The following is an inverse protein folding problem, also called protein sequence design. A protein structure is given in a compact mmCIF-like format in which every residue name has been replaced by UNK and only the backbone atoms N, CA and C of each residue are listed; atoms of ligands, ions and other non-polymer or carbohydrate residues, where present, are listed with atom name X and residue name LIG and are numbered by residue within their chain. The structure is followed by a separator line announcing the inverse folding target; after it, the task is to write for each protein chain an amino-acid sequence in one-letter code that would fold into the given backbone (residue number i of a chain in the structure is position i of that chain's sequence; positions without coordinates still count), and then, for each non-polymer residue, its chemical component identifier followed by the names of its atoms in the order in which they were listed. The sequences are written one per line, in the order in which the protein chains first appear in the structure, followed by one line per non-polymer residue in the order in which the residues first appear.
data_IF_091497325379
#
_entry.id   IF_091497325379
#
_cell.length_a   1.000
_cell.length_b   1.000
_cell.length_c   1.000
_cell.angle_alpha   90.00
_cell.angle_beta   90.00
_cell.angle_gamma   90.00
#
_symmetry.space_group_name_H-M   'P 1'
#
loop_
_entity.id
_entity.type
_entity.pdbx_description
1 polymer ?
#
# COMPACT_ATOMS: atom_id res chain seq x y z
N UNK A 1 -30.45 -61.62 5.68
CA UNK A 1 -28.74 -60.73 5.14
C UNK A 1 -29.74 -59.85 4.13
N UNK A 2 -29.57 -58.23 5.11
CA UNK A 2 -29.88 -57.29 4.54
C UNK A 2 -28.63 -56.33 4.77
N UNK A 3 -28.47 -55.21 3.31
CA UNK A 3 -27.36 -54.89 2.89
C UNK A 3 -27.99 -53.43 3.06
N UNK A 4 -26.83 -52.61 4.26
CA UNK A 4 -27.25 -51.22 4.37
C UNK A 4 -26.34 -50.72 3.40
N UNK A 5 -27.06 -49.83 2.62
CA UNK A 5 -26.64 -49.17 1.51
C UNK A 5 -26.63 -47.40 2.54
N UNK A 6 -25.07 -47.34 2.66
CA UNK A 6 -24.52 -46.27 3.12
C UNK A 6 -24.01 -44.47 1.96
N UNK A 7 -25.45 -44.06 2.53
CA UNK A 7 -25.59 -42.91 1.25
C UNK A 7 -24.13 -42.04 1.50
N UNK A 8 -23.52 -41.61 0.66
CA UNK A 8 -22.74 -40.40 1.41
C UNK A 8 -23.17 -39.06 0.31
N UNK A 9 -23.58 -38.14 0.91
CA UNK A 9 -23.75 -36.93 1.32
C UNK A 9 -22.67 -36.09 0.80
N UNK A 10 -22.42 -35.94 -0.23
CA UNK A 10 -21.44 -34.85 -1.11
C UNK A 10 -22.43 -33.57 -1.01
N UNK A 11 -22.05 -32.77 0.01
CA UNK A 11 -21.85 -31.51 0.17
C UNK A 11 -20.77 -30.97 -1.16
N UNK A 12 -21.80 -30.81 -2.42
CA UNK A 12 -21.19 -29.37 -2.85
C UNK A 12 -21.16 -28.06 -2.54
N UNK A 13 -20.17 -27.86 -2.40
CA UNK A 13 -19.51 -26.53 -1.67
C UNK A 13 -20.33 -25.90 -3.18
N UNK A 14 -20.65 -25.59 -3.67
CA UNK A 14 -20.52 -24.23 -4.78
C UNK A 14 -19.81 -23.18 -4.91
N UNK A 15 -18.62 -23.28 -5.64
CA UNK A 15 -18.02 -22.69 -5.90
C UNK A 15 -18.47 -21.22 -6.35
N UNK A 16 -18.65 -20.53 -5.19
CA UNK A 16 -18.82 -18.60 -6.04
C UNK A 16 -17.08 -18.76 -7.06
N UNK A 17 -17.70 -18.64 -8.06
CA UNK A 17 -16.99 -18.04 -9.53
C UNK A 17 -16.65 -17.12 -8.90
N UNK A 18 -15.65 -17.04 -8.06
CA UNK A 18 -14.70 -15.64 -7.86
C UNK A 18 -14.13 -15.07 -9.59
N UNK A 19 -15.27 -14.27 -10.10
CA UNK A 19 -14.98 -12.94 -11.45
C UNK A 19 -13.43 -13.00 -11.40
N UNK A 20 -12.86 -12.67 -12.39
CA UNK A 20 -11.34 -12.52 -12.03
C UNK A 20 -11.52 -11.01 -12.18
N UNK A 21 -10.32 -9.99 -11.33
CA UNK A 21 -10.55 -9.06 -11.00
C UNK A 21 -10.65 -8.25 -12.43
N UNK A 22 -11.59 -7.34 -12.66
CA UNK A 22 -11.32 -6.32 -13.76
C UNK A 22 -9.92 -5.92 -13.51
N UNK A 23 -9.10 -6.11 -14.41
CA UNK A 23 -7.81 -5.59 -14.37
C UNK A 23 -7.70 -4.04 -15.64
N UNK A 24 -8.98 -3.64 -15.68
CA UNK A 24 -9.29 -2.77 -16.48
C UNK A 24 -8.67 -1.38 -15.92
N UNK A 25 -7.05 -0.76 -15.70
CA UNK A 25 -6.79 0.45 -15.18
C UNK A 25 -7.63 1.57 -15.84
N UNK A 26 -8.64 2.28 -15.58
CA UNK A 26 -8.93 3.58 -15.62
C UNK A 26 -8.24 4.79 -15.13
N UNK A 27 -8.01 5.58 -15.65
CA UNK A 27 -7.30 7.07 -15.79
C UNK A 27 -8.62 8.40 -15.26
N UNK A 28 -8.84 8.48 -14.18
CA UNK A 28 -9.56 9.29 -13.62
C UNK A 28 -8.87 10.62 -13.29
N UNK A 29 -9.58 11.92 -12.73
CA UNK A 29 -9.66 13.06 -11.85
C UNK A 29 -10.12 12.92 -10.92
N UNK A 30 -9.46 14.09 -9.90
CA UNK A 30 -10.01 14.67 -8.82
C UNK A 30 -9.45 15.83 -8.46
N UNK A 31 -9.84 16.37 -7.54
CA UNK A 31 -9.47 18.07 -7.10
C UNK A 31 -8.75 18.10 -5.67
N UNK A 32 -7.79 17.91 -5.38
CA UNK A 32 -6.89 18.10 -4.13
C UNK A 32 -6.48 19.36 -3.72
N UNK A 33 -6.67 19.56 -2.82
CA UNK A 33 -6.46 21.00 -2.39
C UNK A 33 -7.01 22.54 -3.53
N UNK A 34 -8.25 22.14 -3.57
CA UNK A 34 -8.68 23.16 -5.01
C UNK A 34 -7.83 23.00 -6.34
N UNK A 35 -6.48 22.00 -6.85
CA UNK A 35 -6.12 21.44 -7.79
C UNK A 35 -6.35 20.29 -8.25
N UNK A 36 -6.38 20.20 -9.45
CA UNK A 36 -6.65 18.94 -10.58
C UNK A 36 -5.71 18.09 -10.35
N UNK A 37 -5.63 16.98 -10.30
CA UNK A 37 -5.40 15.52 -9.96
C UNK A 37 -5.28 14.26 -10.75
N UNK A 38 -4.73 13.93 -11.67
CA UNK A 38 -4.54 12.42 -12.00
C UNK A 38 -4.62 11.43 -11.75
N UNK A 39 -5.32 10.05 -11.89
CA UNK A 39 -4.47 9.08 -10.97
C UNK A 39 -5.48 7.77 -11.70
N UNK A 40 -4.23 6.81 -11.49
CA UNK A 40 -5.05 5.57 -12.08
C UNK A 40 -5.78 4.93 -11.00
N UNK A 41 -6.75 4.29 -11.07
CA UNK A 41 -7.62 3.19 -10.44
C UNK A 41 -8.01 2.11 -10.96
N UNK A 42 -8.47 1.11 -10.21
CA UNK A 42 -8.39 -0.46 -10.79
C UNK A 42 -8.62 -1.07 -9.60
N UNK A 43 -9.62 -2.38 -9.94
CA UNK A 43 -9.45 -3.59 -9.17
C UNK A 43 -10.27 -2.65 -7.66
N UNK A 44 -10.76 -4.56 -7.36
CA UNK A 44 -11.73 -4.36 -5.82
C UNK A 44 -10.86 -4.99 -4.78
N UNK A 45 -10.77 -5.02 -4.05
CA UNK A 45 -10.25 -5.76 -2.96
C UNK A 45 -9.07 -5.34 -1.85
N UNK A 46 -8.10 -5.66 -1.48
CA UNK A 46 -7.01 -4.68 -0.22
C UNK A 46 -6.98 -3.54 -1.08
N UNK A 47 -6.90 -2.31 -0.06
CA UNK A 47 -6.56 -1.10 -1.03
C UNK A 47 -5.08 -1.06 -1.09
N UNK A 48 -4.69 -0.58 -1.89
CA UNK A 48 -3.35 -0.33 -1.90
C UNK A 48 -2.85 0.90 -2.64
N UNK A 49 -2.22 1.77 -2.25
CA UNK A 49 -1.94 2.69 -2.87
C UNK A 49 -0.31 2.53 -3.53
N UNK A 50 -0.22 3.37 -4.77
CA UNK A 50 1.45 3.44 -5.05
C UNK A 50 1.78 4.89 -5.71
N UNK A 51 2.76 4.93 -5.33
CA UNK A 51 3.65 5.94 -5.22
C UNK A 51 4.75 6.07 -5.90
N UNK A 52 4.79 6.27 -7.13
CA UNK A 52 5.52 6.99 -8.25
C UNK A 52 7.06 7.29 -8.10
N UNK A 53 7.72 6.73 -8.68
CA UNK A 53 9.55 7.42 -8.83
C UNK A 53 9.74 9.09 -9.39
N UNK A 54 10.32 9.99 -9.52
CA UNK A 54 10.72 10.94 -10.12
C UNK A 54 11.30 10.70 -11.39
N UNK A 55 10.45 11.61 -11.61
CA UNK A 55 10.80 12.12 -13.32
C UNK A 55 9.54 11.50 -13.93
N UNK A 56 9.42 10.15 -13.60
CA UNK A 56 8.14 9.48 -14.12
C UNK A 56 6.86 9.87 -13.48
N UNK A 57 5.49 9.21 -13.91
CA UNK A 57 4.25 9.55 -13.55
C UNK A 57 3.55 8.14 -13.66
N UNK A 58 2.58 8.38 -12.86
CA UNK A 58 1.46 6.99 -12.39
C UNK A 58 1.30 6.28 -14.29
N UNK A 59 1.06 6.62 -15.33
CA UNK A 59 1.14 5.99 -16.82
C UNK A 59 2.46 5.31 -16.65
N UNK A 60 3.61 4.98 -16.59
CA UNK A 60 5.01 4.15 -16.33
C UNK A 60 4.60 2.79 -15.89
N UNK A 61 3.95 2.97 -14.48
CA UNK A 61 3.93 1.70 -13.65
C UNK A 61 2.52 0.65 -14.27
N UNK A 62 1.73 1.20 -15.38
CA UNK A 62 0.51 0.59 -16.15
C UNK A 62 0.70 -0.90 -15.86
N UNK A 63 1.83 -1.27 -16.16
CA UNK A 63 2.22 -3.12 -15.95
C UNK A 63 2.52 -3.35 -14.86
N UNK A 64 2.67 -3.15 -14.25
CA UNK A 64 2.58 -3.42 -12.33
C UNK A 64 1.44 -3.21 -11.55
N UNK A 65 0.80 -2.04 -11.79
CA UNK A 65 -0.24 -2.07 -11.36
C UNK A 65 -1.73 -2.85 -11.26
N UNK A 66 -1.32 -3.48 -13.25
CA UNK A 66 -2.24 -5.07 -13.37
C UNK A 66 -1.70 -6.15 -12.79
N UNK A 67 -0.84 -6.25 -12.33
CA UNK A 67 -0.28 -6.86 -11.32
C UNK A 67 -0.83 -7.11 -10.43
N UNK A 68 -0.91 -6.13 -9.35
CA UNK A 68 -1.58 -5.88 -8.07
C UNK A 68 -2.84 -6.43 -8.43
N UNK A 69 -3.74 -5.22 -9.57
CA UNK A 69 -4.94 -5.11 -9.64
C UNK A 69 -5.55 -7.10 -9.45
N UNK A 70 -4.68 -7.93 -10.51
CA UNK A 70 -4.66 -9.14 -10.42
C UNK A 70 -4.36 -10.19 -9.10
N UNK A 71 -3.68 -9.85 -8.54
CA UNK A 71 -3.28 -10.07 -6.81
C UNK A 71 -4.51 -9.34 -5.93
N UNK A 72 -5.52 -9.21 -6.47
CA UNK A 72 -6.67 -8.61 -5.49
C UNK A 72 -6.83 -7.46 -4.91
N UNK A 73 -5.88 -6.68 -5.32
CA UNK A 73 -5.78 -5.09 -4.57
C UNK A 73 -7.16 -4.20 -5.46
N UNK A 74 -7.31 -3.44 -4.93
CA UNK A 74 -7.60 -2.07 -5.52
C UNK A 74 -6.83 -0.89 -5.30
N UNK A 75 -6.21 -0.62 -6.24
CA UNK A 75 -5.22 -0.32 -6.71
C UNK A 75 -5.47 1.59 -7.02
N UNK A 76 -5.14 2.35 -6.08
CA UNK A 76 -5.36 3.88 -6.70
C UNK A 76 -3.48 4.08 -6.89
N UNK A 77 -3.00 4.79 -7.99
CA UNK A 77 -2.00 5.73 -8.27
C UNK A 77 -1.65 7.10 -8.59
N UNK A 78 -2.01 8.26 -7.60
CA UNK A 78 -1.68 8.94 -8.18
C UNK A 78 -0.88 9.46 -9.08
N UNK A 79 -0.61 10.89 -10.24
CA UNK A 79 0.38 11.54 -10.28
C UNK A 79 1.07 12.23 -9.15
N UNK A 80 2.09 12.06 -8.65
CA UNK A 80 2.57 13.36 -7.41
C UNK A 80 2.34 14.75 -8.02
N UNK A 81 2.61 15.37 -7.25
CA UNK A 81 2.71 16.75 -7.65
C UNK A 81 3.92 17.26 -8.45
N UNK A 82 3.63 17.52 -9.23
CA UNK A 82 4.75 18.16 -10.44
C UNK A 82 4.96 16.99 -11.24
N UNK A 83 4.06 16.00 -11.51
CA UNK A 83 4.33 14.81 -12.42
C UNK A 83 2.89 14.93 -12.93
N UNK A 84 2.89 14.06 -14.66
CA UNK A 84 1.50 13.87 -15.09
C UNK A 84 0.38 14.29 -15.33
N UNK A 85 0.95 15.52 -15.22
CA UNK A 85 -0.52 16.48 -15.21
C UNK A 85 -1.18 17.20 -13.95
N UNK A 86 -0.62 16.29 -12.46
CA UNK A 86 -0.56 16.95 -11.34
C UNK A 86 0.09 18.32 -10.86
N UNK A 87 -0.64 19.33 -10.71
CA UNK A 87 0.19 21.12 -10.59
C UNK A 87 1.08 20.62 -9.00
N UNK A 88 2.52 21.24 -9.39
CA UNK A 88 2.96 21.72 -8.39
C UNK A 88 2.35 21.73 -6.65
N UNK A 89 3.12 21.26 -5.98
CA UNK A 89 3.35 21.98 -4.57
C UNK A 89 3.61 23.47 -4.54
N UNK A 90 3.46 24.12 -3.56
CA UNK A 90 3.89 25.32 -3.83
C UNK A 90 5.31 25.49 -3.03
N UNK A 91 6.08 26.30 -3.32
CA UNK A 91 7.60 26.26 -2.98
C UNK A 91 7.85 25.77 -1.39
N UNK A 92 7.14 26.65 -0.19
CA UNK A 92 7.18 26.09 1.12
C UNK A 92 6.80 24.47 1.46
N UNK A 93 6.32 24.22 0.68
CA UNK A 93 5.52 22.76 1.35
C UNK A 93 5.95 21.77 0.21
N UNK A 94 6.84 22.33 -0.26
CA UNK A 94 7.68 21.17 -1.60
C UNK A 94 8.79 20.66 -0.97
N UNK A 95 8.50 19.60 0.48
CA UNK A 95 9.16 19.24 1.27
C UNK A 95 8.53 17.31 1.55
N UNK A 96 9.27 16.65 1.52
CA UNK A 96 8.34 15.35 2.12
C UNK A 96 7.31 15.37 3.15
N UNK A 97 7.51 15.70 4.20
CA UNK A 97 6.19 15.82 4.94
C UNK A 97 4.70 16.55 4.05
N UNK A 98 5.17 17.48 3.20
CA UNK A 98 4.47 18.55 2.35
C UNK A 98 3.71 17.24 1.20
N UNK A 99 4.42 16.23 0.61
CA UNK A 99 3.92 15.56 -0.10
C UNK A 99 3.11 14.45 0.73
N UNK A 100 3.61 13.82 2.08
CA UNK A 100 2.81 13.08 3.08
C UNK A 100 1.48 13.52 3.05
N UNK A 101 1.42 14.95 3.59
CA UNK A 101 0.07 15.69 3.44
C UNK A 101 -0.60 16.12 2.60
N UNK A 102 0.11 16.36 1.33
CA UNK A 102 -0.57 15.56 -0.18
C UNK A 102 -1.49 14.79 -0.36
N UNK A 103 -0.93 13.46 0.10
CA UNK A 103 -1.14 12.27 0.13
C UNK A 103 -2.27 11.93 0.94
N UNK A 104 -2.27 12.26 2.15
CA UNK A 104 -3.81 12.21 2.68
C UNK A 104 -4.70 12.91 2.51
N UNK A 105 -4.61 14.15 1.57
CA UNK A 105 -5.74 14.88 1.35
C UNK A 105 -6.43 14.26 -0.09
N UNK A 106 -5.34 13.73 -0.93
CA UNK A 106 -6.03 12.72 -2.22
C UNK A 106 -6.94 11.56 -1.80
N UNK A 107 -5.81 10.92 -0.67
CA UNK A 107 -6.91 9.46 -0.12
C UNK A 107 -8.34 10.01 0.34
N UNK A 108 -9.00 11.40 0.95
CA UNK A 108 -9.81 11.84 1.51
C UNK A 108 -10.67 12.59 -0.15
N UNK A 109 -10.33 12.93 -0.80
CA UNK A 109 -10.52 13.36 -2.31
C UNK A 109 -11.31 12.07 -3.11
N UNK A 110 -10.68 11.31 -2.85
CA UNK A 110 -10.98 9.90 -3.66
C UNK A 110 -12.24 8.84 -2.57
N UNK A 111 -12.29 9.54 -1.70
CA UNK A 111 -13.07 8.63 -0.48
C UNK A 111 -12.64 7.51 0.26
N UNK A 112 -10.78 7.42 0.22
CA UNK A 112 -10.05 6.07 0.37
C UNK A 112 -9.95 6.93 2.60
N UNK A 113 -10.98 5.82 3.22
CA UNK A 113 -10.83 5.37 4.60
C UNK A 113 -10.25 4.63 5.31
N UNK A 114 -10.62 3.75 4.73
CA UNK A 114 -9.42 2.36 5.51
C UNK A 114 -8.23 2.18 5.29
N UNK A 115 -7.44 1.36 6.33
CA UNK A 115 -5.96 1.46 6.10
C UNK A 115 -5.28 0.99 4.71
N UNK A 116 -4.68 1.14 4.31
CA UNK A 116 -4.51 0.55 2.62
C UNK A 116 -2.58 -0.20 3.17
N UNK A 117 -2.29 -1.02 2.16
CA UNK A 117 -1.14 -0.86 1.73
C UNK A 117 -0.60 -0.21 0.76
N UNK A 118 0.84 0.59 1.26
CA UNK A 118 1.35 1.86 0.95
C UNK A 118 2.53 1.22 0.14
N UNK A 119 2.74 1.30 -1.13
CA UNK A 119 4.24 0.76 -1.75
C UNK A 119 4.46 2.56 -2.65
N UNK A 120 5.88 2.20 -3.01
CA UNK A 120 6.39 3.41 -2.80
C UNK A 120 7.65 3.21 -3.77
N UNK A 121 7.76 3.55 -4.64
CA UNK A 121 9.50 3.28 -5.72
C UNK A 121 10.23 4.48 -5.88
N UNK A 122 11.70 4.28 -5.22
CA UNK A 122 12.52 5.60 -5.46
C UNK A 122 12.02 6.75 -4.58
N UNK A 123 11.80 7.84 -5.22
CA UNK A 123 11.48 9.29 -4.88
C UNK A 123 9.99 8.56 -3.66
N UNK A 124 8.98 8.05 -4.86
CA UNK A 124 7.79 7.86 -4.12
C UNK A 124 7.76 7.05 -2.78
N UNK A 125 8.72 6.35 -2.56
CA UNK A 125 9.14 5.14 -1.39
C UNK A 125 9.80 6.26 -0.22
N UNK A 126 10.54 7.42 -0.50
CA UNK A 126 10.55 8.20 0.58
C UNK A 126 9.02 8.95 1.15
N UNK A 127 8.03 9.26 -0.13
CA UNK A 127 6.98 9.97 0.34
C UNK A 127 6.25 8.58 1.31
N UNK A 128 6.19 7.45 0.91
CA UNK A 128 5.75 6.55 1.72
C UNK A 128 6.14 6.26 3.36
N UNK A 129 7.40 6.34 2.67
CA UNK A 129 8.00 6.40 4.42
C UNK A 129 7.58 7.59 4.96
N UNK A 130 7.76 8.90 4.41
CA UNK A 130 7.35 9.87 5.74
C UNK A 130 5.38 9.89 6.16
N UNK A 131 5.21 9.37 5.21
CA UNK A 131 3.01 9.46 4.94
C UNK A 131 2.74 8.32 6.05
N UNK A 132 3.59 6.75 6.54
CA UNK A 132 3.50 6.23 7.22
C UNK A 132 3.82 6.69 8.51
N UNK A 133 4.98 7.40 8.89
CA UNK A 133 5.13 7.75 10.06
C UNK A 133 3.73 9.30 10.29
N UNK A 134 3.80 10.13 9.24
CA UNK A 134 2.97 11.06 9.83
C UNK A 134 1.64 10.74 9.77
N UNK A 135 0.94 9.56 9.00
CA UNK A 135 -0.36 8.78 9.16
C UNK A 135 -0.75 7.86 9.46
N UNK A 136 -0.17 6.96 10.40
CA UNK A 136 -0.23 5.75 11.27
C UNK A 136 -1.44 4.88 10.70
N UNK A 137 -2.37 5.93 11.17
CA UNK A 137 -3.71 4.99 11.10
C UNK A 137 -4.09 4.97 9.47
N UNK A 138 -3.84 5.53 8.41
CA UNK A 138 -4.01 5.23 7.54
C UNK A 138 -3.12 4.12 6.29
N UNK A 139 -1.76 3.66 7.04
CA UNK A 139 -0.80 2.99 6.54
C UNK A 139 -1.00 1.17 7.38
N UNK A 140 -1.62 0.25 6.72
CA UNK A 140 -1.55 -1.01 6.96
C UNK A 140 -0.19 -1.87 6.99
N UNK A 141 0.17 -1.71 5.82
CA UNK A 141 1.79 -2.35 5.28
C UNK A 141 2.67 -1.28 4.65
N UNK A 142 3.54 -1.03 4.60
CA UNK A 142 4.52 -0.23 3.64
C UNK A 142 5.71 -1.04 2.61
N UNK A 143 5.76 -1.15 1.12
CA UNK A 143 6.86 -1.89 0.43
C UNK A 143 7.64 -0.65 -0.35
N UNK A 144 8.78 -0.95 -0.10
CA UNK A 144 9.56 0.00 -0.60
C UNK A 144 10.80 -0.65 -1.44
N UNK A 145 10.39 0.20 -2.60
CA UNK A 145 11.09 -0.32 -3.99
C UNK A 145 12.31 0.33 -4.92
N UNK A 146 13.52 -0.28 -3.99
CA UNK A 146 14.27 0.74 -4.90
C UNK A 146 14.51 2.47 -4.03
N UNK A 147 14.17 2.26 -2.92
CA UNK A 147 13.59 3.56 -2.17
C UNK A 147 14.83 4.45 -1.95
N UNK A 148 14.39 5.70 -1.91
CA UNK A 148 15.04 6.58 -1.05
C UNK A 148 15.28 6.47 0.56
N UNK A 149 15.55 7.26 1.41
CA UNK A 149 15.76 7.72 2.90
C UNK A 149 16.67 6.80 3.90
N UNK A 150 17.42 5.84 2.60
CA UNK A 150 18.64 5.29 3.97
C UNK A 150 19.84 6.71 4.04
N UNK A 151 19.62 7.61 3.26
CA UNK A 151 20.32 8.54 3.59
C UNK A 151 22.65 8.28 3.37
N UNK A 152 23.03 7.27 3.28
CA UNK A 152 24.11 6.45 2.21
C UNK A 152 24.63 6.27 1.32
N UNK A 153 25.19 7.03 0.94
CA UNK A 153 25.87 6.88 -0.53
C UNK A 153 27.10 5.92 -0.94
N UNK A 154 28.00 6.02 0.03
CA UNK A 154 29.04 5.53 -0.22
C UNK A 154 30.06 5.01 1.24
N UNK A 155 30.64 4.18 1.15
CA UNK A 155 31.93 4.26 2.04
C UNK A 155 31.14 2.91 3.53
N UNK A 156 31.86 3.05 4.76
CA UNK A 156 31.22 2.30 5.81
C UNK A 156 31.95 3.09 7.22
N UNK A 157 31.22 2.87 8.17
CA UNK A 157 31.61 3.38 9.11
C UNK A 157 31.94 5.06 9.01
N UNK A 158 33.24 5.61 9.87
CA UNK A 158 33.61 6.84 9.80
C UNK A 158 34.29 7.52 8.09
N UNK A 159 34.22 6.68 7.05
CA UNK A 159 34.14 6.65 5.60
C UNK A 159 33.09 7.09 4.48
N UNK A 160 31.55 6.98 5.68
CA UNK A 160 30.33 6.75 4.73
C UNK A 160 30.40 8.10 4.33
N UNK A 161 29.82 8.41 3.15
CA UNK A 161 29.44 9.41 2.03
C UNK A 161 27.87 9.90 2.51
N UNK A 162 26.93 10.97 2.75
CA UNK A 162 25.81 10.47 2.96
C UNK A 162 25.38 11.09 1.27
N UNK A 163 23.96 10.80 0.98
CA UNK A 163 23.22 10.84 -0.54
C UNK A 163 23.17 11.95 -0.90
N UNK A 164 22.74 13.28 0.22
CA UNK A 164 23.23 14.68 0.27
C UNK A 164 24.41 14.80 -0.61
N UNK A 165 26.24 14.41 -0.51
CA UNK A 165 26.88 14.62 -1.27
C UNK A 165 27.01 14.38 -2.58
N UNK A 166 26.09 13.46 -2.89
CA UNK A 166 25.86 12.76 -4.28
C UNK A 166 25.75 13.86 -5.03
N UNK A 167 26.94 14.09 -6.32
CA UNK A 167 26.40 15.59 -7.18
C UNK A 167 24.92 14.70 -8.15
N UNK A 168 24.25 15.69 -8.72
CA UNK A 168 22.78 15.27 -9.18
C UNK A 168 22.80 14.67 -10.89
N UNK A 169 24.12 15.54 -11.08
CA UNK A 169 24.75 14.48 -12.45
C UNK A 169 25.17 13.48 -12.71
N UNK A 170 26.12 13.16 -11.31
CA UNK A 170 25.59 11.37 -11.28
C UNK A 170 24.99 11.01 -11.88
N UNK A 171 23.69 10.79 -10.75
CA UNK A 171 21.99 10.04 -11.43
C UNK A 171 21.84 10.66 -12.88
N UNK A 172 21.88 11.72 -13.30
CA UNK A 172 21.59 11.91 -14.57
C UNK A 172 23.15 11.03 -15.67
N UNK A 173 24.10 10.69 -15.13
CA UNK A 173 24.81 9.97 -16.17
C UNK A 173 24.68 7.78 -15.86
N UNK A 174 23.93 7.72 -14.44
CA UNK A 174 23.12 6.68 -14.57
C UNK A 174 22.26 6.14 -15.20
N UNK A 175 20.92 7.11 -15.12
CA UNK A 175 20.08 7.16 -15.89
C UNK A 175 20.12 6.13 -17.01
N UNK A 176 21.24 6.41 -17.93
CA UNK A 176 20.94 5.55 -19.49
C UNK A 176 21.59 4.30 -18.91
N UNK A 177 22.43 3.98 -17.92
CA UNK A 177 22.89 2.67 -17.59
C UNK A 177 21.55 1.67 -17.04
N UNK A 178 20.20 2.31 -16.51
CA UNK A 178 19.57 2.15 -16.46
C UNK A 178 18.73 1.48 -17.25
N UNK A 179 19.46 1.46 -18.49
CA UNK A 179 18.09 1.07 -19.42
C UNK A 179 18.57 -0.11 -19.90
N UNK A 180 20.19 -0.40 -19.93
CA UNK A 180 20.94 -1.59 -20.59
C UNK A 180 20.82 -2.76 -18.89
N UNK A 181 20.52 -3.88 -19.08
CA UNK A 181 20.68 -4.32 -21.03
C UNK A 181 19.79 -4.49 -21.99
N UNK A 182 19.95 -4.54 -22.77
CA UNK A 182 19.15 -4.42 -24.49
C UNK A 182 17.56 -4.81 -23.80
N UNK A 183 17.48 -6.05 -23.76
CA UNK A 183 15.82 -6.52 -23.53
C UNK A 183 15.49 -5.60 -22.22
N UNK A 184 16.29 -5.04 -21.68
CA UNK A 184 15.13 -3.71 -20.97
C UNK A 184 15.15 -2.42 -21.54
N UNK A 185 15.97 -2.07 -22.59
CA UNK A 185 15.62 -0.76 -23.56
C UNK A 185 14.19 -0.94 -24.18
N UNK A 186 13.82 -2.27 -24.76
CA UNK A 186 12.74 -2.12 -25.36
C UNK A 186 11.30 -2.31 -24.90
N UNK A 187 11.71 -2.67 -23.15
CA UNK A 187 10.25 -2.34 -22.53
C UNK A 187 10.37 -0.96 -21.69
N UNK A 188 11.71 -0.38 -21.65
CA UNK A 188 11.26 0.92 -20.25
C UNK A 188 11.51 2.29 -21.00
N UNK A 189 12.41 1.93 -22.67
CA UNK A 189 12.49 3.02 -23.34
C UNK A 189 11.22 3.95 -23.68
N UNK A 190 10.34 3.05 -24.36
CA UNK A 190 9.15 3.55 -24.25
C UNK A 190 8.70 4.63 -23.42
N UNK A 191 8.52 3.62 -22.38
CA UNK A 191 8.02 4.59 -21.15
C UNK A 191 8.53 5.45 -20.72
N UNK A 192 9.88 5.84 -20.84
CA UNK A 192 10.88 7.10 -20.35
C UNK A 192 10.27 8.26 -21.66
N UNK A 193 10.19 7.91 -22.97
CA UNK A 193 9.92 8.85 -23.81
C UNK A 193 8.49 9.37 -23.76
N UNK A 194 7.47 8.44 -23.42
CA UNK A 194 6.26 8.99 -23.45
C UNK A 194 5.80 9.65 -21.86
N UNK A 195 6.16 9.33 -20.73
CA UNK A 195 6.41 9.56 -19.79
C UNK A 195 7.43 10.89 -19.27
N UNK A 196 8.51 10.58 -19.04
CA UNK A 196 9.45 11.14 -18.28
C UNK A 196 9.33 11.96 -19.36
N UNK A 197 10.16 12.35 -20.47
CA UNK A 197 10.17 13.29 -21.51
C UNK A 197 9.19 14.31 -21.75
N UNK A 198 8.03 14.63 -21.57
CA UNK A 198 6.64 15.85 -21.00
C UNK A 198 6.87 16.14 -19.80
N UNK A 199 7.37 15.08 -18.67
CA UNK A 199 7.57 16.28 -17.76
C UNK A 199 8.69 16.67 -17.58
N UNK A 200 9.92 16.63 -17.86
CA UNK A 200 11.29 17.58 -17.79
C UNK A 200 10.43 18.59 -19.13
N UNK A 201 10.12 18.30 -19.86
CA UNK A 201 9.56 19.53 -20.98
C UNK A 201 8.98 20.36 -20.03
N UNK A 202 7.74 20.34 -19.52
CA UNK A 202 6.76 21.00 -19.12
C UNK A 202 6.80 21.71 -17.74
N UNK A 203 7.58 21.04 -16.59
CA UNK A 203 7.69 21.17 -15.59
C UNK A 203 9.23 20.96 -15.09
N UNK A 204 10.38 21.59 -15.91
CA UNK A 204 11.96 21.37 -15.39
C UNK A 204 12.12 21.40 -14.05
N UNK A 205 11.23 22.63 -13.31
CA UNK A 205 11.41 23.42 -11.98
C UNK A 205 11.31 22.46 -11.15
N UNK A 206 10.09 22.10 -11.47
CA UNK A 206 9.46 20.69 -10.12
C UNK A 206 10.35 19.89 -10.09
N UNK A 207 10.57 19.00 -11.16
CA UNK A 207 12.03 17.95 -11.94
C UNK A 207 12.93 18.33 -10.47
N UNK A 208 14.11 19.59 -11.25
CA UNK A 208 15.08 19.69 -9.96
C UNK A 208 14.67 19.95 -8.63
N UNK A 209 13.23 20.40 -7.71
CA UNK A 209 13.22 20.40 -6.60
C UNK A 209 12.60 18.72 -6.18
N UNK A 210 12.53 18.22 -6.55
CA UNK A 210 12.05 16.99 -6.58
C UNK A 210 13.06 16.32 -6.36
N UNK A 211 14.26 16.34 -7.15
CA UNK A 211 15.75 15.75 -7.21
C UNK A 211 16.50 16.02 -5.93
N UNK A 212 16.13 17.62 -5.41
CA UNK A 212 17.25 18.24 -4.02
C UNK A 212 16.11 17.30 -3.40
N UNK A 213 14.61 17.34 -2.86
CA UNK A 213 14.30 16.48 -1.98
C UNK A 213 14.48 15.53 -1.99
N UNK A 214 14.72 14.49 -2.91
CA UNK A 214 14.99 12.98 -2.81
C UNK A 214 16.52 12.78 -2.43
N UNK A 215 17.45 13.91 -3.11
CA UNK A 215 19.00 14.01 -2.79
C UNK A 215 19.34 14.04 -1.01
N UNK A 216 18.60 14.85 -0.87
CA UNK A 216 18.53 15.55 0.68
C UNK A 216 17.44 14.50 2.22
N UNK A 217 16.91 13.33 1.46
CA UNK A 217 16.22 12.84 2.16
C UNK A 217 16.86 11.78 3.22
N UNK A 218 16.82 12.02 4.43
CA UNK A 218 17.17 11.42 5.16
C UNK A 218 15.94 11.03 6.07
N UNK A 219 15.57 9.79 6.35
CA UNK A 219 14.29 9.39 6.84
C UNK A 219 14.67 8.42 7.99
N UNK A 220 16.02 8.46 8.64
CA UNK A 220 16.69 7.67 9.44
C UNK A 220 15.47 7.51 10.64
N UNK A 221 15.28 8.40 11.62
CA UNK A 221 14.34 8.83 12.22
C UNK A 221 12.84 8.36 12.25
N UNK A 222 12.17 8.60 11.26
CA UNK A 222 10.90 8.12 11.20
C UNK A 222 10.98 6.68 10.63
N UNK A 223 11.84 5.79 10.32
CA UNK A 223 12.49 4.20 9.81
C UNK A 223 12.52 3.91 10.92
N UNK A 224 13.09 4.48 12.33
CA UNK A 224 13.04 4.13 13.51
C UNK A 224 11.75 4.16 14.34
N UNK A 225 11.01 5.17 14.08
CA UNK A 225 9.86 4.84 14.73
C UNK A 225 8.82 4.24 13.89
N UNK A 226 8.81 4.08 12.83
CA UNK A 226 8.06 2.91 12.04
C UNK A 226 8.43 1.25 12.96
N UNK A 227 9.67 1.18 12.86
CA UNK A 227 10.22 0.21 13.68
C UNK A 227 9.73 -0.14 14.97
N UNK A 228 9.40 0.81 15.85
CA UNK A 228 8.90 0.84 17.20
C UNK A 228 7.45 0.77 17.04
N UNK A 229 6.42 1.16 16.29
CA UNK A 229 5.10 1.04 16.08
C UNK A 229 5.37 -0.58 15.26
N UNK A 230 6.08 -1.35 15.08
CA UNK A 230 5.94 -2.62 14.00
C UNK A 230 5.24 -2.61 13.42
N UNK A 231 5.52 -1.11 12.51
CA UNK A 231 4.62 -1.28 11.05
C UNK A 231 5.18 -2.36 10.34
N UNK A 232 4.49 -3.67 9.32
CA UNK A 232 4.94 -4.08 8.82
C UNK A 232 5.49 -3.52 6.84
N UNK A 233 6.83 -4.04 7.45
CA UNK A 233 7.84 -3.26 6.22
C UNK A 233 8.61 -4.19 5.39
N UNK A 234 8.17 -4.33 4.17
CA UNK A 234 8.98 -5.25 2.66
C UNK A 234 10.01 -4.06 2.15
N UNK A 235 11.03 -4.15 2.13
CA UNK A 235 12.36 -3.28 1.55
C UNK A 235 12.57 -4.43 0.45
N UNK A 236 12.58 -3.55 -0.83
CA UNK A 236 13.16 -4.55 -2.23
C UNK A 236 13.78 -3.78 -2.65
N UNK A 237 15.01 -4.31 -3.29
CA UNK A 237 16.38 -3.48 -3.73
C UNK A 237 16.93 -4.57 -5.17
N UNK A 238 16.86 -3.59 -5.79
CA UNK A 238 17.46 -4.47 -7.53
C UNK A 238 18.86 -4.54 -7.34
N UNK A 239 19.83 -5.16 -7.14
CA UNK A 239 21.29 -5.72 -7.57
C UNK A 239 22.15 -5.14 -8.26
N UNK A 240 21.45 -4.40 -9.21
CA UNK A 240 22.35 -3.69 -10.18
C UNK A 240 21.46 -2.16 -10.32
N UNK A 241 21.18 -1.79 -8.88
CA UNK A 241 20.69 -0.32 -8.91
C UNK A 241 22.18 0.16 -8.78
N UNK A 242 22.27 1.38 -9.59
CA UNK A 242 22.99 2.20 -9.48
C UNK A 242 22.70 3.67 -8.96
N UNK A 243 21.82 4.04 -8.89
CA UNK A 243 20.79 5.41 -8.54
C UNK A 243 20.69 5.34 -6.61
N UNK A 244 19.89 4.25 -6.36
CA UNK A 244 20.30 3.75 -5.06
C UNK A 244 20.93 3.07 -4.59
N UNK A 245 22.34 3.33 -4.61
CA UNK A 245 23.20 2.63 -4.04
C UNK A 245 22.80 1.71 -2.57
N UNK A 246 23.62 0.72 -2.91
CA UNK A 246 23.46 -1.13 -2.10
C UNK A 246 23.48 0.15 -0.48
N UNK A 247 24.50 0.71 0.09
CA UNK A 247 24.65 1.43 1.22
C UNK A 247 23.76 2.19 1.65
N UNK A 248 22.64 2.59 0.92
CA UNK A 248 21.39 3.19 1.14
C UNK A 248 20.34 2.17 1.59
N UNK A 249 20.37 1.08 0.39
CA UNK A 249 19.50 0.21 1.21
C UNK A 249 19.98 -0.42 2.42
N UNK A 250 21.19 -0.78 2.24
CA UNK A 250 21.30 -1.48 3.97
C UNK A 250 21.81 -0.38 5.26
N UNK A 251 21.19 0.78 5.20
CA UNK A 251 21.23 1.88 5.96
C UNK A 251 19.90 1.85 6.39
N UNK A 252 18.96 1.54 5.23
CA UNK A 252 17.56 2.03 5.27
C UNK A 252 16.91 0.52 5.98
N UNK A 253 17.08 -0.39 5.53
CA UNK A 253 16.99 -1.67 6.15
C UNK A 253 17.76 -1.59 8.10
N UNK A 254 18.72 -1.23 7.91
CA UNK A 254 19.44 -1.29 9.30
C UNK A 254 18.28 -0.26 10.28
N UNK A 255 18.06 0.71 10.25
CA UNK A 255 16.83 1.75 10.34
C UNK A 255 15.66 1.00 10.87
N UNK A 256 14.77 0.71 9.80
CA UNK A 256 13.41 -0.20 10.13
C UNK A 256 13.59 -1.51 10.93
N UNK A 257 14.87 -1.69 10.82
CA UNK A 257 15.13 -3.33 11.02
C UNK A 257 14.83 -4.62 10.04
N UNK A 258 14.74 -4.38 9.30
CA UNK A 258 14.39 -4.93 7.90
C UNK A 258 15.53 -6.19 7.61
N UNK A 259 15.68 -7.31 7.10
CA UNK A 259 17.01 -7.99 6.18
C UNK A 259 16.94 -7.76 4.71
N UNK A 260 15.14 -7.14 4.27
CA UNK A 260 15.33 -6.97 2.93
C UNK A 260 15.32 -7.53 2.38
N UNK A 261 15.11 -7.49 0.92
CA UNK A 261 15.06 -8.55 -0.38
C UNK A 261 15.57 -7.92 -1.94
N UNK A 262 16.67 -8.72 -1.96
CA UNK A 262 17.61 -8.32 -3.12
C UNK A 262 17.10 -8.89 -4.34
N UNK A 263 16.58 -8.47 -5.19
CA UNK A 263 15.98 -8.79 -6.90
C UNK A 263 16.61 -8.72 -7.70
N UNK A 264 17.10 -9.58 -8.71
CA UNK A 264 17.89 -9.31 -10.08
C UNK A 264 17.26 -8.11 -10.85
N UNK A 265 17.72 -6.78 -11.07
CA UNK A 265 17.29 -5.85 -11.84
C UNK A 265 18.02 -4.68 -11.16
N UNK A 266 17.93 -3.63 -12.11
CA UNK A 266 18.41 -2.43 -12.18
C UNK A 266 17.44 -1.57 -11.23
N UNK A 267 17.56 -0.16 -10.69
CA UNK A 267 16.86 0.74 -10.26
C UNK A 267 15.41 0.77 -10.80
N UNK A 268 15.02 0.36 -11.95
CA UNK A 268 13.29 0.33 -12.77
C UNK A 268 13.32 -1.11 -13.24
N UNK A 269 13.71 -2.45 -12.41
CA UNK A 269 13.45 -3.66 -12.34
C UNK A 269 11.65 -3.55 -12.97
N UNK A 270 11.31 -2.84 -11.35
CA UNK A 270 9.49 -3.58 -11.86
C UNK A 270 8.89 -2.72 -13.02
N UNK A 271 9.65 -2.01 -13.80
CA UNK A 271 8.79 -1.70 -15.26
C UNK A 271 9.15 -2.81 -16.09
N UNK A 272 10.76 -3.10 -16.07
CA UNK A 272 11.11 -4.26 -16.91
C UNK A 272 10.75 -5.52 -16.81
N UNK A 273 10.23 -5.85 -15.77
CA UNK A 273 9.50 -7.18 -15.08
C UNK A 273 8.62 -7.41 -14.15
N UNK A 274 7.38 -6.87 -14.75
CA UNK A 274 6.19 -6.95 -13.89
C UNK A 274 5.53 -7.85 -13.37
N UNK A 275 6.00 -9.37 -13.72
CA UNK A 275 5.61 -10.41 -13.16
C UNK A 275 6.28 -11.02 -12.10
N UNK A 276 7.51 -10.44 -12.20
CA UNK A 276 8.81 -10.35 -10.91
C UNK A 276 8.29 -10.21 -9.51
N UNK A 277 7.96 -8.63 -9.73
CA UNK A 277 7.37 -7.62 -8.64
C UNK A 277 5.46 -8.29 -8.32
N UNK A 278 4.71 -9.06 -8.86
CA UNK A 278 4.13 -9.85 -8.27
C UNK A 278 4.24 -10.47 -7.78
N UNK A 279 4.99 -11.45 -8.26
CA UNK A 279 5.78 -12.55 -7.05
C UNK A 279 5.99 -12.05 -6.06
N UNK A 280 6.83 -11.39 -6.10
CA UNK A 280 7.04 -10.47 -4.54
C UNK A 280 6.36 -10.01 -3.78
N UNK A 281 4.69 -9.32 -4.95
CA UNK A 281 3.72 -9.05 -3.93
C UNK A 281 2.62 -9.65 -3.55
N UNK A 282 2.73 -10.65 -4.11
CA UNK A 282 2.12 -11.94 -3.60
C UNK A 282 1.71 -12.02 -1.76
N UNK A 283 3.23 -12.56 -1.66
CA UNK A 283 2.90 -12.21 -0.09
C UNK A 283 2.54 -11.66 0.42
N UNK A 284 2.53 -10.12 0.48
CA UNK A 284 2.53 -8.85 1.27
C UNK A 284 0.92 -8.67 1.02
N UNK A 285 0.29 -9.08 -0.06
CA UNK A 285 -0.84 -8.97 -0.45
C UNK A 285 -2.21 -10.17 -0.10
N UNK A 286 -1.71 -10.96 0.13
CA UNK A 286 -1.93 -12.43 1.12
C UNK A 286 -2.79 -12.26 2.38
N UNK A 287 -0.83 -11.77 3.16
CA UNK A 287 -0.82 -11.19 4.55
C UNK A 287 -2.08 -10.16 4.87
N UNK A 288 -2.63 -9.46 4.21
CA UNK A 288 -2.99 -8.08 4.12
C UNK A 288 -4.60 -8.54 3.87
N UNK A 289 -5.09 -10.06 2.93
CA UNK A 289 -6.43 -9.95 2.77
C UNK A 289 -6.50 -11.08 3.98
N UNK A 290 -5.29 -11.87 4.54
CA UNK A 290 -5.59 -12.50 5.78
C UNK A 290 -6.53 -11.51 7.01
N UNK A 291 -5.52 -10.42 7.24
CA UNK A 291 -5.52 -9.79 8.53
C UNK A 291 -7.17 -9.10 8.08
N UNK A 292 -7.41 -8.40 7.22
CA UNK A 292 -8.97 -8.00 6.71
C UNK A 292 -10.11 -8.93 6.86
N UNK A 293 -10.11 -10.26 6.51
CA UNK A 293 -10.85 -10.77 6.54
C UNK A 293 -10.98 -11.71 8.45
N UNK A 294 -10.01 -11.63 9.08
CA UNK A 294 -10.17 -11.30 10.62
C UNK A 294 -10.77 -10.63 10.96
N UNK A 295 -10.17 -9.18 10.90
CA UNK A 295 -11.24 -8.21 11.08
C UNK A 295 -12.08 -8.06 10.58
N UNK A 296 -12.77 -8.16 9.93
CA UNK A 296 -14.09 -8.75 9.46
C UNK A 296 -15.27 -9.46 10.01
N UNK A 297 -14.43 -10.28 10.43
CA UNK A 297 -14.99 -11.85 11.67
C UNK A 297 -15.45 -11.30 12.93
N UNK A 298 -13.97 -10.65 13.24
CA UNK A 298 -14.29 -9.83 14.40
C UNK A 298 -15.55 -9.17 14.89
N UNK A 299 -15.76 -7.85 13.40
CA UNK A 299 -16.61 -7.02 13.46
C UNK A 299 -17.76 -7.56 13.15
N UNK A 300 -18.06 -8.59 12.92
CA UNK A 300 -19.15 -9.09 13.11
C UNK A 300 -19.78 -9.82 14.46
N UNK A 301 -18.79 -10.56 15.00
CA UNK A 301 -18.69 -11.41 16.42
C UNK A 301 -19.24 -10.13 17.42
N UNK A 302 -18.53 -9.13 17.09
CA UNK A 302 -18.96 -7.99 17.95
C UNK A 302 -20.13 -7.38 17.93
N UNK A 303 -20.69 -7.54 16.67
CA UNK A 303 -21.78 -6.94 16.47
C UNK A 303 -23.28 -7.97 16.69
N UNK A 304 -22.88 -9.39 16.77
CA UNK A 304 -24.00 -10.30 17.10
C UNK A 304 -23.88 -10.19 18.83
N UNK A 305 -22.46 -10.12 19.18
CA UNK A 305 -22.98 -9.92 20.81
C UNK A 305 -23.23 -8.37 21.61
N UNK A 306 -23.40 -7.43 20.69
CA UNK A 306 -23.88 -6.40 20.71
C UNK A 306 -25.68 -6.45 20.92
N UNK A 307 -26.15 -7.48 19.64
CA UNK A 307 -27.62 -7.77 19.41
C UNK A 307 -27.81 -8.42 20.47
N UNK A 308 -27.06 -9.47 20.95
CA UNK A 308 -27.28 -10.16 21.95
C UNK A 308 -27.93 -9.87 23.79
N UNK A 309 -26.78 -8.98 23.65
CA UNK A 309 -26.83 -7.43 24.51
C UNK A 309 -27.92 -6.66 24.82
N UNK A 310 -28.64 -6.53 23.81
CA UNK A 310 -29.86 -5.50 23.69
C UNK A 310 -30.82 -6.49 24.02
N UNK A 311 -31.30 -7.57 24.09
CA UNK A 311 -32.48 -8.41 24.50
C UNK A 311 -32.44 -9.16 25.64
N UNK A 312 -32.40 -7.84 26.74
CA UNK A 312 -33.16 -8.88 28.08
C UNK A 312 -34.25 -8.34 28.30
N UNK A 313 -35.31 -8.01 27.97
CA UNK A 313 -36.21 -7.56 28.55
C UNK A 313 -38.15 -8.01 28.26
N UNK A 314 -37.79 -8.59 27.18
CA UNK A 314 -39.07 -9.30 26.95
C UNK A 314 -39.54 -10.93 27.28
N UNK A 315 -38.38 -11.35 28.17
CA UNK A 315 -38.63 -13.26 27.79
C UNK A 315 -38.95 -13.22 29.47
N UNK A 316 -38.80 -12.06 30.62
CA UNK A 316 -38.87 -12.02 31.82
C UNK A 316 -40.53 -12.07 32.19
N UNK A 317 -41.05 -11.14 31.22
CA UNK A 317 -42.47 -10.89 31.65
C UNK A 317 -43.65 -12.08 31.48
N UNK A 318 -43.33 -12.92 30.47
CA UNK A 318 -44.01 -14.21 30.38
C UNK A 318 -43.43 -15.65 30.79
N UNK A 319 -42.98 -15.68 31.99
CA UNK A 319 -42.61 -16.58 32.71
C UNK A 319 -43.28 -16.16 34.05
N UNK A 320 -42.89 -15.31 34.46
CA UNK A 320 -43.40 -14.50 35.79
C UNK A 320 -45.24 -14.41 35.95
N UNK A 321 -45.68 -14.47 34.24
CA UNK A 321 -47.70 -14.40 34.93
C UNK A 321 -47.81 -15.75 34.57
N UNK A 322 -47.11 -17.45 34.24
CA UNK A 322 -47.82 -18.33 35.16
C UNK A 322 -47.68 -19.53 36.01
N UNK A 323 -46.24 -18.53 36.79
CA UNK A 323 -46.29 -19.31 38.20
C UNK A 323 -47.41 -18.46 38.85
N UNK A 324 -48.18 -17.87 38.81
CA UNK A 324 -48.90 -16.95 39.87
C UNK A 324 -50.76 -17.18 39.59
N UNK A 325 -50.62 -18.50 38.53
CA UNK A 325 -52.20 -18.47 38.87
C UNK A 325 -52.22 -20.42 39.03
N UNK A 326 -51.44 -20.85 39.91
CA UNK A 326 -51.60 -21.89 40.26
C UNK A 326 -51.37 -21.97 41.85
N UNK A 327 -51.64 -21.67 42.51
CA UNK A 327 -51.20 -21.25 43.97
C UNK A 327 -52.50 -20.81 44.74
N UNK A 328 -54.01 -20.79 43.98
CA UNK A 328 -55.23 -20.17 44.48
C UNK A 328 -56.20 -21.64 44.79
N UNK A 329 -55.92 -23.02 44.08
CA UNK A 329 -56.92 -24.01 44.78
C UNK A 329 -56.39 -25.10 45.61
N UNK A 330 -56.43 -24.93 46.59
CA UNK A 330 -56.01 -25.65 47.90
C UNK A 330 -56.51 -25.17 49.39
N UNK A 331 -57.75 -25.13 49.58
CA UNK A 331 -57.56 -25.15 51.19
C UNK A 331 -59.07 -24.31 51.21
N UNK A 332 -60.30 -25.73 51.03
CA UNK A 332 -61.75 -25.80 51.54
C UNK A 332 -62.13 -26.61 52.09
N UNK A 333 -62.02 -27.52 53.20
CA UNK A 333 -62.74 -28.51 53.46
C UNK A 333 -62.92 -28.46 54.97
N UNK A 334 -64.23 -28.60 55.54
CA UNK A 334 -64.35 -27.95 56.47
C UNK A 334 -64.68 -29.20 57.57
N UNK A 335 -64.43 -28.98 58.75
CA UNK A 335 -64.08 -29.93 59.90
C UNK A 335 -66.01 -30.36 60.61
N UNK A 336 -66.30 -31.44 60.72
CA UNK A 336 -67.57 -31.67 61.68
C UNK A 336 -66.75 -32.47 62.35
#
# INVERSE_FOLDING_TARGET
MKTLATGTLVLAMASERVLPPDDHLVWESTTVRGRPTVYGVAGTGVPLLFLHGWGLAHHAYKRPLKRLVQLGCRVYAPAQPGFGGTPDLPKDTSTLPGYAAWVDDFLAAVGVTEPLIVAGHSFGGGVAIQFAHDFPERVRSLVLVNSIGGSAWSGEGSTARKLAERPLWDWGLHFPSDLLPVPHITKVLPVVLEDALPNMLRNPRALWRVAQVARTADLTAELEELKRRRLPVVVLWGDRDRIIPKSSFDALCAAIGSEGEVVAGNHSWLLADPDAFGEVMTNVVSVAQLARSMEGRAKRRRGLLGLARSRPRLLRSVVGAKLADQTDEADDEPST
#
